data_IF_704589211867
#
_entry.id   IF_704589211867
#
_cell.length_a   1.000
_cell.length_b   1.000
_cell.length_c   1.000
_cell.angle_alpha   90.00
_cell.angle_beta   90.00
_cell.angle_gamma   90.00
#
_symmetry.space_group_name_H-M   'P 1'
#
loop_
_entity.id
_entity.type
_entity.pdbx_description
1 polymer ?
#
# COMPACT_ATOMS: atom_id res chain seq x y z
N UNK A 1 17.74 -6.67 4.13
CA UNK A 1 17.57 -5.01 4.11
C UNK A 1 17.49 -4.76 2.61
N UNK A 2 16.40 -4.75 1.78
CA UNK A 2 16.66 -4.34 0.27
C UNK A 2 15.36 -3.70 -0.45
N UNK A 3 14.40 -4.24 0.54
CA UNK A 3 12.46 -3.30 0.14
C UNK A 3 13.21 -1.73 0.18
N UNK A 4 13.91 -1.47 0.96
CA UNK A 4 13.72 0.19 1.50
C UNK A 4 14.51 0.68 -0.04
N UNK A 5 15.75 -0.18 -0.08
CA UNK A 5 16.65 0.33 -1.96
C UNK A 5 15.93 0.49 -2.62
N UNK A 6 15.01 -0.90 -3.20
CA UNK A 6 14.44 -1.07 -3.92
C UNK A 6 13.47 0.11 -4.04
N UNK A 7 12.58 0.56 -3.25
CA UNK A 7 11.59 1.79 -2.90
C UNK A 7 11.94 2.72 -3.47
N UNK A 8 13.09 3.01 -3.01
CA UNK A 8 14.36 4.65 -3.06
C UNK A 8 14.29 4.77 -4.61
N UNK A 9 15.06 3.21 -4.90
CA UNK A 9 15.05 3.58 -6.83
C UNK A 9 14.20 3.76 -7.79
N UNK A 10 12.82 3.38 -6.89
CA UNK A 10 12.07 3.48 -8.00
C UNK A 10 10.95 4.96 -7.63
N UNK A 11 11.34 5.21 -6.76
CA UNK A 11 10.42 6.57 -6.27
C UNK A 11 10.26 7.50 -7.33
N UNK A 12 11.17 7.93 -7.93
CA UNK A 12 11.01 8.82 -9.32
C UNK A 12 9.97 8.53 -10.18
N UNK A 13 9.94 6.92 -10.52
CA UNK A 13 8.35 6.40 -11.37
C UNK A 13 7.49 6.64 -11.17
N UNK A 14 7.47 6.09 -9.54
CA UNK A 14 5.64 6.76 -8.87
C UNK A 14 5.21 8.35 -8.45
N UNK A 15 6.52 8.99 -9.40
CA UNK A 15 6.14 10.23 -9.39
C UNK A 15 5.44 10.69 -10.11
N UNK A 16 4.02 10.59 -10.35
CA UNK A 16 2.96 10.93 -11.47
C UNK A 16 3.10 12.88 -11.81
N UNK A 17 3.36 13.08 -12.93
CA UNK A 17 3.70 14.13 -13.16
C UNK A 17 2.75 15.20 -12.89
N UNK A 18 2.92 15.95 -12.48
CA UNK A 18 1.72 17.14 -11.71
C UNK A 18 2.07 18.31 -12.59
N UNK A 19 2.63 18.02 -13.63
CA UNK A 19 2.94 19.33 -14.46
C UNK A 19 2.35 19.38 -16.19
N UNK A 20 1.47 18.25 -16.38
CA UNK A 20 0.98 18.52 -17.61
C UNK A 20 -0.13 17.34 -17.32
N UNK A 21 -1.14 18.72 -18.01
CA UNK A 21 -2.72 18.33 -17.69
C UNK A 21 -2.83 17.73 -18.73
N UNK A 22 -2.80 16.87 -18.75
CA UNK A 22 -3.51 15.24 -19.30
C UNK A 22 -4.01 14.83 -18.36
N UNK A 23 -5.31 14.53 -18.72
CA UNK A 23 -6.40 13.63 -17.78
C UNK A 23 -5.58 11.91 -17.65
N UNK A 24 -4.31 11.53 -17.14
CA UNK A 24 -4.25 10.35 -16.63
C UNK A 24 -5.15 10.05 -15.61
N UNK A 25 -5.79 9.07 -16.37
CA UNK A 25 -7.25 8.36 -15.51
C UNK A 25 -5.56 7.76 -14.11
N UNK A 26 -5.86 8.56 -12.95
CA UNK A 26 -5.42 7.66 -11.74
C UNK A 26 -6.02 6.32 -11.85
N UNK A 27 -5.26 5.48 -11.87
CA UNK A 27 -6.28 3.83 -11.91
C UNK A 27 -6.90 3.82 -10.72
N UNK A 28 -8.62 3.44 -10.58
CA UNK A 28 -9.26 3.61 -10.09
C UNK A 28 -9.05 2.51 -8.49
N UNK A 29 -8.34 1.93 -8.58
CA UNK A 29 -7.30 1.15 -7.04
C UNK A 29 -6.71 2.58 -6.64
N UNK A 30 -5.90 3.32 -7.12
CA UNK A 30 -4.76 4.20 -6.71
C UNK A 30 -6.25 5.01 -6.04
N UNK A 31 -7.38 5.62 -6.41
CA UNK A 31 -8.31 6.36 -6.10
C UNK A 31 -9.02 5.49 -4.66
N UNK A 32 -9.39 4.45 -4.31
CA UNK A 32 -9.80 4.04 -3.42
C UNK A 32 -9.09 4.32 -2.31
N UNK A 33 -7.85 3.24 -2.61
CA UNK A 33 -6.75 3.37 -1.35
C UNK A 33 -6.46 4.81 -1.33
N UNK A 34 -6.19 5.72 -1.82
CA UNK A 34 -6.30 7.65 -1.42
C UNK A 34 -7.17 8.24 -0.66
N UNK A 35 -8.53 7.21 -0.19
CA UNK A 35 -9.36 7.59 0.51
C UNK A 35 -9.15 7.04 1.82
N UNK A 36 -7.92 6.57 2.39
CA UNK A 36 -7.72 5.58 3.49
C UNK A 36 -6.80 7.16 4.28
N UNK A 37 -7.58 7.11 5.43
CA UNK A 37 -7.28 8.62 7.10
C UNK A 37 -5.50 8.49 6.42
N UNK A 38 -4.65 7.32 6.73
CA UNK A 38 -3.39 7.52 6.98
C UNK A 38 -2.63 7.61 5.47
N UNK A 39 -3.51 7.53 4.32
CA UNK A 39 -2.78 8.04 3.10
C UNK A 39 -1.81 9.23 3.28
N UNK A 40 -0.93 9.37 2.28
CA UNK A 40 -0.38 10.39 2.60
C UNK A 40 0.31 10.67 0.88
N UNK A 41 -0.85 12.15 0.38
CA UNK A 41 -0.57 12.45 -0.86
C UNK A 41 1.01 12.99 -1.02
N UNK A 42 2.10 13.34 -0.34
CA UNK A 42 3.13 14.09 -0.60
C UNK A 42 3.89 13.19 -1.14
N UNK A 43 5.01 14.28 -1.87
CA UNK A 43 6.21 13.70 -2.81
C UNK A 43 7.48 12.83 -1.77
N UNK A 44 7.83 11.77 -2.77
CA UNK A 44 9.13 11.04 -1.87
C UNK A 44 9.22 10.12 -1.24
N UNK A 45 10.11 9.44 -1.06
CA UNK A 45 10.26 7.94 -0.53
C UNK A 45 9.35 7.69 0.64
N UNK A 46 9.56 8.63 1.65
CA UNK A 46 9.18 8.50 2.91
C UNK A 46 7.45 8.29 2.64
N UNK A 47 6.39 8.84 1.75
CA UNK A 47 5.75 8.76 1.82
C UNK A 47 5.03 7.92 0.82
N UNK A 48 6.01 6.90 0.21
CA UNK A 48 5.24 6.21 -1.00
C UNK A 48 5.82 4.79 0.14
N UNK A 49 7.06 4.55 0.96
CA UNK A 49 6.98 4.07 1.99
C UNK A 49 5.82 3.65 3.16
N UNK A 50 4.84 4.92 3.31
CA UNK A 50 4.16 4.77 4.53
C UNK A 50 2.54 4.05 3.68
N UNK A 51 2.45 4.76 2.38
CA UNK A 51 1.31 3.94 2.13
C UNK A 51 1.63 2.80 1.14
N UNK A 52 2.67 2.36 0.48
CA UNK A 52 2.85 0.47 0.52
C UNK A 52 2.82 -0.34 1.69
N UNK A 53 3.33 0.17 3.12
CA UNK A 53 3.08 -0.22 4.29
C UNK A 53 1.61 -0.18 4.30
N UNK A 54 0.77 0.37 4.40
CA UNK A 54 -1.17 0.61 4.45
C UNK A 54 -1.26 -0.41 3.64
N UNK A 55 -1.19 -0.85 2.56
CA UNK A 55 -1.31 -1.76 1.75
C UNK A 55 -1.43 -3.15 1.93
N UNK A 56 0.07 -3.08 2.10
CA UNK A 56 1.07 -4.80 2.21
C UNK A 56 0.12 -5.26 3.67
N UNK A 57 0.36 -4.33 5.15
CA UNK A 57 0.89 -4.53 6.43
C UNK A 57 -0.91 -5.45 6.80
N UNK A 58 -2.31 -5.16 6.23
CA UNK A 58 -3.17 -5.79 6.27
C UNK A 58 -3.42 -7.54 5.83
N UNK A 59 -2.20 -7.61 4.89
CA UNK A 59 -2.29 -9.19 4.12
C UNK A 59 -1.13 -9.87 4.65
N UNK A 60 0.39 -9.38 5.39
CA UNK A 60 1.09 -9.80 5.98
C UNK A 60 -0.02 -10.54 7.14
N UNK A 61 -0.30 -9.41 8.36
CA UNK A 61 -1.11 -9.84 9.56
C UNK A 61 -2.23 -10.77 9.61
N UNK A 62 -2.92 -10.82 8.20
CA UNK A 62 -4.17 -11.87 7.78
C UNK A 62 -3.00 -12.97 7.40
N UNK A 63 -2.22 -13.42 6.96
CA UNK A 63 -1.18 -14.34 6.65
C UNK A 63 -0.45 -14.81 8.04
N UNK A 64 -0.02 -14.05 8.76
CA UNK A 64 0.24 -14.44 10.10
C UNK A 64 -1.14 -14.96 11.35
N UNK A 65 -2.62 -14.58 10.94
CA UNK A 65 -3.01 -14.96 11.74
C UNK A 65 -3.74 -16.33 11.39
N UNK A 66 -3.98 -16.60 9.97
CA UNK A 66 -3.92 -17.64 9.01
C UNK A 66 -3.98 -18.88 10.17
N UNK A 67 -2.69 -19.72 10.33
CA UNK A 67 -2.42 -20.70 11.36
C UNK A 67 -3.01 -21.06 12.48
N UNK A 68 -2.99 -19.68 13.10
CA UNK A 68 -3.91 -19.80 13.95
C UNK A 68 -5.27 -19.51 14.28
N UNK A 69 -5.72 -19.37 13.17
CA UNK A 69 -7.41 -19.86 12.94
C UNK A 69 -7.56 -21.14 12.93
N UNK A 70 -6.53 -22.55 12.57
CA UNK A 70 -6.56 -23.77 12.99
C UNK A 70 -6.70 -23.89 14.22
N UNK A 71 -6.07 -23.69 15.55
CA UNK A 71 -6.01 -23.39 16.36
C UNK A 71 -7.65 -22.87 17.19
N UNK A 72 -7.84 -21.69 16.56
CA UNK A 72 -9.01 -21.32 17.71
C UNK A 72 -10.02 -20.23 16.44
N UNK A 73 -10.69 -21.33 16.28
CA UNK A 73 -11.24 -21.18 14.91
C UNK A 73 -12.64 -19.96 15.04
N UNK A 74 -11.83 -19.11 14.15
CA UNK A 74 -13.14 -17.52 14.61
C UNK A 74 -14.18 -17.54 13.28
N UNK A 75 -15.33 -17.72 13.24
CA UNK A 75 -16.29 -18.10 12.25
C UNK A 75 -16.14 -16.47 11.26
N UNK A 76 -15.73 -15.30 11.84
CA UNK A 76 -16.20 -14.00 10.97
C UNK A 76 -14.66 -13.88 9.89
N UNK A 77 -13.44 -14.95 10.48
CA UNK A 77 -11.74 -14.33 10.00
C UNK A 77 -11.40 -15.84 9.34
N UNK A 78 -11.97 -17.20 9.09
CA UNK A 78 -12.17 -18.61 8.37
C UNK A 78 -12.30 -18.37 7.08
N UNK A 79 -11.84 -18.45 6.02
CA UNK A 79 -12.34 -18.54 4.58
C UNK A 79 -13.60 -20.18 4.14
#
# INVERSE_FOLDING_TARGET
MSAYLMVSLHSDRFELPTGLSTKQQVPPVIETFSQHRYWQTGKGWKHLLNNLRLVIQPLILFNQIQPWLEVFPISRLSL
#
